data_IF_954073996982
#
_entry.id   IF_954073996982
#
_cell.length_a   1.000
_cell.length_b   1.000
_cell.length_c   1.000
_cell.angle_alpha   90.00
_cell.angle_beta   90.00
_cell.angle_gamma   90.00
#
_symmetry.space_group_name_H-M   'P 1'
#
loop_
_entity.id
_entity.type
_entity.pdbx_description
1 polymer ?
#
# COMPACT_ATOMS: atom_id res chain seq x y z
N UNK A 1 34.06 25.84 44.03
CA UNK A 1 32.98 24.94 44.24
C UNK A 1 32.45 25.14 42.58
N UNK A 2 32.29 24.44 41.66
CA UNK A 2 31.65 24.30 40.07
C UNK A 2 31.35 23.23 39.34
N UNK A 3 31.87 22.18 40.09
CA UNK A 3 31.94 20.57 39.44
C UNK A 3 31.48 20.29 39.73
N UNK A 4 30.20 20.44 40.47
CA UNK A 4 28.70 19.32 40.20
C UNK A 4 27.77 19.43 39.56
N UNK A 5 27.70 20.61 38.71
CA UNK A 5 26.57 21.23 37.51
C UNK A 5 26.61 20.68 35.78
N UNK A 6 27.90 19.90 35.93
CA UNK A 6 28.39 19.15 34.58
C UNK A 6 27.57 18.49 34.29
N UNK A 7 28.18 17.33 35.63
CA UNK A 7 27.98 15.90 35.52
C UNK A 7 25.85 15.74 35.45
N UNK A 8 25.34 16.50 35.93
CA UNK A 8 23.65 16.67 36.25
C UNK A 8 23.28 16.93 35.07
N UNK A 9 23.89 18.02 33.74
CA UNK A 9 23.40 18.32 33.01
C UNK A 9 23.72 17.08 32.00
N UNK A 10 24.71 16.58 31.77
CA UNK A 10 25.15 15.42 31.05
C UNK A 10 24.21 14.28 31.00
N UNK A 11 23.92 13.76 32.48
CA UNK A 11 23.26 12.79 32.88
C UNK A 11 21.56 12.81 32.40
N UNK A 12 21.05 14.08 32.44
CA UNK A 12 19.47 14.19 32.24
C UNK A 12 19.89 14.33 30.42
N UNK A 13 21.10 15.22 29.72
CA UNK A 13 20.30 14.61 28.42
C UNK A 13 21.00 13.31 28.11
N UNK A 14 21.55 12.52 28.50
CA UNK A 14 21.64 11.32 28.14
C UNK A 14 20.19 9.86 27.98
N UNK A 15 19.41 10.79 29.65
CA UNK A 15 18.19 10.17 29.87
C UNK A 15 17.22 10.69 29.45
N UNK A 16 17.35 11.60 28.96
CA UNK A 16 16.19 12.20 27.95
C UNK A 16 16.33 11.83 26.24
N UNK A 17 17.76 11.62 26.42
CA UNK A 17 18.04 10.91 24.51
C UNK A 17 17.59 9.31 25.04
N UNK A 18 17.72 8.67 25.84
CA UNK A 18 17.25 6.98 26.11
C UNK A 18 15.55 7.24 26.24
N UNK A 19 14.78 8.07 26.55
CA UNK A 19 13.78 8.46 26.93
C UNK A 19 13.16 8.63 25.51
N UNK A 20 13.33 9.34 25.02
CA UNK A 20 13.31 9.54 23.58
C UNK A 20 12.98 9.00 22.57
N UNK A 21 14.14 8.39 22.65
CA UNK A 21 14.32 6.81 21.65
C UNK A 21 13.64 5.97 22.35
N UNK A 22 13.30 5.45 23.27
CA UNK A 22 12.08 4.77 23.96
C UNK A 22 10.89 4.90 23.52
N UNK A 23 10.47 5.99 23.39
CA UNK A 23 9.01 6.61 23.04
C UNK A 23 9.39 6.49 21.67
N UNK A 24 10.01 6.80 20.52
CA UNK A 24 9.90 6.91 19.26
C UNK A 24 10.37 5.74 18.37
N UNK A 25 10.98 4.61 19.74
CA UNK A 25 10.87 3.06 19.28
C UNK A 25 9.19 2.31 19.59
N UNK A 26 8.75 3.02 20.78
CA UNK A 26 7.04 2.36 21.38
C UNK A 26 6.30 3.31 20.49
N UNK A 27 6.46 4.63 19.51
CA UNK A 27 5.37 5.04 18.58
C UNK A 27 5.56 4.37 17.58
N UNK A 28 6.43 3.79 17.16
CA UNK A 28 6.79 3.32 15.87
C UNK A 28 6.46 1.62 15.77
N UNK A 29 6.93 0.84 16.61
CA UNK A 29 5.93 -0.57 17.06
C UNK A 29 4.57 -0.40 16.38
N UNK A 30 3.42 0.19 17.01
CA UNK A 30 2.04 -0.34 16.64
C UNK A 30 1.64 0.21 15.13
N UNK A 31 2.52 0.96 14.40
CA UNK A 31 1.87 1.19 13.06
C UNK A 31 2.57 -0.25 12.19
N UNK A 32 4.13 -0.48 12.69
CA UNK A 32 4.09 -1.34 11.93
C UNK A 32 3.78 -3.01 11.84
N UNK A 33 3.06 -3.05 13.21
CA UNK A 33 2.13 -4.35 13.95
C UNK A 33 0.89 -4.18 12.86
N UNK A 34 0.25 -2.54 12.48
CA UNK A 34 -1.08 -2.61 12.77
C UNK A 34 -1.14 -2.83 10.60
N UNK A 35 -0.11 -2.71 10.28
CA UNK A 35 0.25 -2.60 9.01
C UNK A 35 0.60 -4.18 8.30
N UNK A 36 1.32 -4.93 9.21
CA UNK A 36 1.45 -6.32 8.94
C UNK A 36 0.13 -6.81 9.21
N UNK A 37 -0.40 -6.65 10.31
CA UNK A 37 -2.01 -7.05 10.52
C UNK A 37 -3.02 -7.30 9.21
N UNK A 38 -2.62 -6.18 8.67
CA UNK A 38 -3.56 -5.54 7.34
C UNK A 38 -3.15 -6.02 6.91
N UNK A 39 -1.61 -6.16 6.25
CA UNK A 39 -1.38 -7.44 5.23
C UNK A 39 -1.77 -8.63 5.16
N UNK A 40 -1.42 -9.48 6.87
CA UNK A 40 -1.90 -10.55 6.56
C UNK A 40 -3.39 -11.21 6.74
N UNK A 41 -4.13 -9.96 7.19
CA UNK A 41 -5.63 -10.62 6.39
C UNK A 41 -5.97 -10.31 5.62
N UNK A 42 -5.65 -8.98 4.74
CA UNK A 42 -6.01 -8.84 2.99
C UNK A 42 -5.22 -9.89 2.45
N UNK A 43 -3.89 -10.72 2.57
CA UNK A 43 -3.77 -11.97 1.52
C UNK A 43 -4.01 -13.10 1.99
N UNK A 44 -4.68 -13.46 3.45
CA UNK A 44 -5.05 -14.43 4.38
C UNK A 44 -7.22 -14.26 3.35
N UNK A 45 -7.48 -13.06 3.08
CA UNK A 45 -8.85 -13.41 2.96
C UNK A 45 -8.35 -13.55 1.08
N UNK A 46 -7.69 -13.26 0.36
CA UNK A 46 -7.73 -13.41 -1.00
C UNK A 46 -6.99 -15.10 -0.84
N UNK A 47 -6.16 -16.00 -0.42
CA UNK A 47 -5.91 -17.36 -0.01
C UNK A 47 -7.31 -17.73 0.19
N UNK A 48 -7.90 -17.56 1.54
CA UNK A 48 -8.96 -18.35 1.87
C UNK A 48 -10.08 -18.49 0.50
N UNK A 49 -10.63 -17.25 -0.39
CA UNK A 49 -11.22 -17.03 -1.38
C UNK A 49 -10.82 -17.99 -2.84
N UNK A 50 -9.41 -18.42 -2.87
CA UNK A 50 -8.75 -18.88 -3.57
C UNK A 50 -9.12 -20.32 -3.57
N UNK A 51 -9.02 -21.06 -2.06
CA UNK A 51 -9.16 -21.85 -1.26
C UNK A 51 -10.78 -22.82 -1.17
N UNK A 52 -11.20 -21.67 -0.50
CA UNK A 52 -12.81 -22.06 -1.36
C UNK A 52 -13.44 -22.49 -2.74
N UNK A 53 -12.98 -22.16 -3.42
CA UNK A 53 -13.23 -22.04 -4.83
C UNK A 53 -12.18 -23.51 -5.28
N UNK A 54 -11.64 -23.92 -4.79
CA UNK A 54 -11.05 -25.35 -5.12
C UNK A 54 -11.16 -26.43 -4.55
N UNK A 55 -11.32 -26.38 -3.04
CA UNK A 55 -11.30 -27.48 -2.46
C UNK A 55 -12.74 -27.69 -1.61
N UNK A 56 -14.03 -26.82 -1.76
CA UNK A 56 -15.41 -27.52 -1.52
C UNK A 56 -15.46 -26.78 0.13
N UNK A 57 -14.68 -27.02 0.97
CA UNK A 57 -14.59 -27.40 2.50
C UNK A 57 -13.45 -26.04 2.81
N UNK A 58 -13.90 -24.67 3.11
CA UNK A 58 -13.13 -23.95 3.87
C UNK A 58 -14.48 -22.89 4.69
N UNK A 59 -14.40 -22.89 5.73
CA UNK A 59 -15.49 -22.19 6.86
C UNK A 59 -15.92 -20.94 6.36
N UNK A 60 -16.51 -20.31 5.87
CA UNK A 60 -17.36 -19.34 5.40
C UNK A 60 -16.94 -18.04 6.87
N UNK A 61 -17.27 -18.75 8.07
CA UNK A 61 -17.02 -17.83 9.00
C UNK A 61 -15.43 -17.43 9.03
N UNK A 62 -14.06 -18.13 8.34
CA UNK A 62 -12.89 -17.58 8.60
C UNK A 62 -13.05 -16.52 7.68
N UNK A 63 -13.82 -16.43 6.08
CA UNK A 63 -13.55 -15.45 4.99
C UNK A 63 -14.20 -14.01 5.68
N UNK A 64 -15.42 -14.27 6.55
CA UNK A 64 -15.72 -12.95 7.09
C UNK A 64 -15.19 -12.85 8.27
N UNK A 65 -14.57 -13.08 9.09
CA UNK A 65 -13.73 -12.74 10.57
C UNK A 65 -12.30 -11.86 10.09
N UNK A 66 -11.60 -12.51 8.61
CA UNK A 66 -10.27 -11.96 7.65
C UNK A 66 -10.94 -10.88 6.88
N UNK A 67 -12.28 -10.79 6.35
CA UNK A 67 -12.85 -9.34 6.26
C UNK A 67 -13.43 -8.52 7.30
N UNK A 68 -13.92 -8.40 8.38
CA UNK A 68 -14.23 -7.66 9.46
C UNK A 68 -12.97 -7.26 9.81
N UNK A 69 -11.45 -8.11 10.16
CA UNK A 69 -10.23 -7.49 9.93
C UNK A 69 -9.46 -6.80 9.65
N UNK A 70 -9.89 -6.50 8.28
CA UNK A 70 -9.51 -5.61 7.20
C UNK A 70 -10.00 -4.33 7.57
N UNK A 71 -11.06 -4.17 7.90
CA UNK A 71 -11.61 -3.14 8.36
C UNK A 71 -11.50 -2.22 9.66
N UNK A 72 -11.84 -3.14 10.56
CA UNK A 72 -11.07 -2.53 11.90
C UNK A 72 -9.50 -2.10 12.06
N UNK A 73 -8.99 -2.87 11.50
CA UNK A 73 -7.51 -2.41 10.88
C UNK A 73 -6.83 -1.17 10.24
N UNK A 74 -8.30 -0.99 9.08
CA UNK A 74 -8.22 0.17 8.03
C UNK A 74 -8.56 1.04 9.75
N UNK A 75 -9.73 1.06 10.12
CA UNK A 75 -10.55 2.22 10.42
C UNK A 75 -8.88 2.69 11.92
N UNK A 76 -8.63 1.58 12.40
CA UNK A 76 -7.60 2.01 13.42
C UNK A 76 -6.21 2.89 12.99
N UNK A 77 -5.80 2.26 11.41
CA UNK A 77 -4.88 2.92 10.70
C UNK A 77 -5.34 4.90 10.34
N UNK A 78 -6.39 4.67 10.30
CA UNK A 78 -7.15 5.76 9.22
C UNK A 78 -7.10 6.99 10.69
N UNK A 79 -7.59 6.62 11.93
CA UNK A 79 -7.31 7.10 12.63
C UNK A 79 -6.08 7.83 13.78
N UNK A 80 -5.24 6.61 13.79
CA UNK A 80 -3.77 6.75 13.78
C UNK A 80 -3.11 7.98 13.18
N UNK A 81 -3.52 7.97 11.89
CA UNK A 81 -2.96 8.88 11.26
C UNK A 81 -3.88 10.43 11.25
N UNK A 82 -5.03 10.14 11.40
CA UNK A 82 -5.46 11.49 11.77
C UNK A 82 -4.71 12.19 13.40
N UNK A 83 -4.95 11.13 14.34
CA UNK A 83 -3.95 12.17 15.32
C UNK A 83 -2.80 12.46 15.04
N UNK A 84 -1.55 11.74 14.42
CA UNK A 84 -0.72 12.25 13.51
C UNK A 84 -0.66 13.60 12.76
N UNK A 85 -1.60 13.59 12.39
CA UNK A 85 -1.94 15.31 11.38
C UNK A 85 -2.52 16.28 12.93
N UNK A 86 -2.75 15.82 13.93
CA UNK A 86 -3.16 16.88 14.86
C UNK A 86 -1.69 17.01 16.44
N UNK A 87 -0.80 16.62 15.39
CA UNK A 87 0.78 16.52 16.48
C UNK A 87 1.49 17.18 15.58
N UNK A 88 0.91 17.28 14.10
CA UNK A 88 1.93 17.56 13.24
C UNK A 88 3.34 16.34 13.05
N UNK A 89 3.28 15.24 13.10
CA UNK A 89 4.15 14.25 13.66
C UNK A 89 4.32 13.67 11.70
N UNK A 90 5.31 14.11 10.99
CA UNK A 90 4.88 13.91 9.66
C UNK A 90 5.74 12.90 9.42
N UNK A 91 6.57 12.27 10.65
CA UNK A 91 7.71 10.53 10.14
C UNK A 91 6.35 9.61 10.48
N UNK A 92 5.59 9.68 11.45
CA UNK A 92 4.06 8.61 11.57
C UNK A 92 3.72 8.91 10.15
N UNK A 93 2.90 10.31 9.59
CA UNK A 93 2.15 9.77 8.42
C UNK A 93 3.26 9.51 6.70
N UNK A 94 4.19 9.81 6.74
CA UNK A 94 5.48 9.20 5.68
C UNK A 94 5.96 7.79 5.84
N UNK A 95 6.03 6.94 6.78
CA UNK A 95 6.26 5.84 7.39
C UNK A 95 4.68 4.85 7.22
N UNK A 96 3.95 5.12 7.68
CA UNK A 96 2.31 4.86 7.56
C UNK A 96 2.48 4.62 5.94
N UNK A 97 2.20 5.91 5.26
CA UNK A 97 1.80 5.78 3.36
C UNK A 97 2.80 4.55 3.35
N UNK A 98 3.95 4.76 3.28
CA UNK A 98 5.28 3.76 2.52
C UNK A 98 5.24 2.63 2.66
N UNK A 99 4.88 2.01 3.67
CA UNK A 99 5.01 0.77 4.47
C UNK A 99 3.29 0.34 3.81
N UNK A 100 2.38 1.11 4.15
CA UNK A 100 1.14 0.41 3.28
C UNK A 100 1.03 0.62 2.02
N UNK A 101 1.72 1.41 1.08
CA UNK A 101 2.22 1.25 -0.11
C UNK A 101 2.56 0.15 -0.88
N UNK A 102 3.88 -0.39 0.34
CA UNK A 102 4.22 -1.95 -0.23
C UNK A 102 3.74 -3.07 0.13
N UNK A 103 2.39 -2.96 1.09
CA UNK A 103 1.90 -3.92 1.72
C UNK A 103 0.68 -3.94 0.84
N UNK A 104 0.43 -3.29 -0.04
CA UNK A 104 -0.83 -3.13 -1.34
C UNK A 104 -0.33 -3.11 -2.70
N UNK A 105 1.28 -3.02 -3.21
CA UNK A 105 1.86 -2.94 -4.25
C UNK A 105 1.79 -4.46 -4.89
N UNK A 106 1.91 -5.43 -4.82
CA UNK A 106 1.91 -6.34 -5.19
C UNK A 106 0.69 -7.21 -5.07
N UNK A 107 -0.63 -6.88 -4.33
CA UNK A 107 -1.93 -7.19 -4.43
C UNK A 107 -2.66 -6.40 -5.84
N UNK A 108 -2.06 -4.94 -6.18
CA UNK A 108 -2.16 -4.07 -7.25
C UNK A 108 -2.00 -4.67 -8.82
N UNK A 109 -0.58 -4.99 -7.90
CA UNK A 109 0.36 -5.68 -9.64
C UNK A 109 -0.70 -7.13 -9.93
N UNK A 110 -0.90 -7.82 -9.18
CA UNK A 110 -1.33 -9.00 -9.17
C UNK A 110 -2.65 -9.02 -9.44
N UNK A 111 -3.66 -7.74 -9.36
CA UNK A 111 -4.74 -7.79 -10.16
C UNK A 111 -4.49 -7.23 -11.53
N UNK A 112 -4.16 -5.96 -11.90
CA UNK A 112 -3.41 -5.80 -13.37
C UNK A 112 -2.99 -6.79 -13.75
N UNK A 113 -2.00 -7.99 -13.59
CA UNK A 113 -1.65 -8.89 -14.27
C UNK A 113 -2.46 -9.67 -14.60
N UNK A 114 -3.29 -10.23 -13.74
CA UNK A 114 -4.75 -11.34 -13.74
C UNK A 114 -5.68 -10.72 -15.15
N UNK A 115 -6.39 -9.35 -15.14
CA UNK A 115 -7.12 -8.77 -15.69
C UNK A 115 -6.47 -8.38 -17.25
N UNK A 116 -5.07 -8.39 -17.30
CA UNK A 116 -4.71 -8.12 -18.33
C UNK A 116 -4.40 -9.33 -19.15
N UNK A 117 -4.15 -10.34 -18.20
CA UNK A 117 -4.04 -11.72 -19.21
C UNK A 117 -5.80 -12.44 -19.59
N UNK A 118 -6.54 -12.31 -18.52
CA UNK A 118 -8.00 -12.63 -18.89
C UNK A 118 -8.34 -11.98 -20.35
N UNK A 119 -7.77 -10.59 -20.57
CA UNK A 119 -8.00 -9.61 -22.09
C UNK A 119 -7.52 -10.01 -23.17
N UNK A 120 -6.21 -10.84 -22.73
CA UNK A 120 -5.37 -10.59 -23.62
C UNK A 120 -6.14 -12.69 -24.06
N UNK A 121 -6.41 -13.20 -23.07
CA UNK A 121 -6.96 -14.95 -23.96
C UNK A 121 -7.99 -14.35 -24.52
N UNK A 122 -8.94 -13.46 -24.35
CA UNK A 122 -9.97 -12.78 -24.52
C UNK A 122 -10.30 -12.85 -26.08
N UNK A 123 -8.95 -12.04 -26.22
CA UNK A 123 -8.76 -11.44 -27.59
C UNK A 123 -8.77 -12.55 -28.33
N UNK A 124 -7.38 -13.35 -27.90
CA UNK A 124 -7.05 -14.47 -28.27
C UNK A 124 -7.93 -15.54 -29.07
N UNK A 125 -9.01 -15.76 -28.76
CA UNK A 125 -10.14 -17.09 -28.57
C UNK A 125 -11.50 -16.19 -29.37
N UNK A 126 -11.15 -14.87 -29.67
CA UNK A 126 -12.13 -14.10 -30.84
C UNK A 126 -11.46 -13.81 -31.75
N UNK A 127 -10.24 -13.81 -32.14
CA UNK A 127 -9.41 -13.77 -33.43
C UNK A 127 -9.08 -14.95 -33.66
N UNK A 128 -9.26 -16.34 -33.02
CA UNK A 128 -9.48 -17.91 -33.44
C UNK A 128 -10.71 -18.63 -33.59
N UNK A 129 -11.61 -17.77 -33.52
CA UNK A 129 -13.07 -17.94 -33.85
C UNK A 129 -13.99 -17.79 -35.14
N UNK A 130 -13.65 -18.82 -36.07
CA UNK A 130 -13.95 -18.83 -37.56
C UNK A 130 -15.62 -19.19 -37.43
N UNK A 131 -16.58 -19.22 -36.03
CA UNK A 131 -17.84 -18.88 -35.97
C UNK A 131 -18.66 -17.34 -35.53
N UNK A 132 -19.50 -16.97 -36.32
CA UNK A 132 -19.98 -16.09 -36.20
C UNK A 132 -20.78 -15.60 -35.07
N UNK A 133 -21.25 -16.83 -34.76
CA UNK A 133 -22.31 -16.97 -33.51
C UNK A 133 -21.54 -17.03 -31.77
N UNK A 134 -19.79 -17.72 -32.36
CA UNK A 134 -19.81 -17.74 -31.03
C UNK A 134 -18.81 -17.18 -31.02
N UNK A 135 -18.48 -16.28 -31.98
CA UNK A 135 -17.38 -14.71 -31.79
C UNK A 135 -18.83 -13.75 -30.96
N UNK A 136 -19.82 -13.93 -31.48
CA UNK A 136 -21.34 -12.58 -31.19
C UNK A 136 -21.43 -13.21 -29.64
N UNK A 137 -21.10 -14.22 -29.02
CA UNK A 137 -21.15 -14.61 -27.62
C UNK A 137 -20.52 -13.57 -26.92
N UNK A 138 -19.06 -14.37 -27.41
CA UNK A 138 -17.97 -13.91 -26.84
C UNK A 138 -17.20 -12.57 -26.53
N UNK A 139 -17.65 -11.64 -27.42
CA UNK A 139 -18.46 -10.06 -27.42
C UNK A 139 -18.68 -9.51 -26.78
N UNK A 140 -20.36 -10.24 -26.56
CA UNK A 140 -21.27 -10.22 -25.23
C UNK A 140 -20.90 -10.61 -24.11
N UNK A 141 -20.32 -11.40 -23.70
CA UNK A 141 -19.72 -12.08 -22.23
C UNK A 141 -18.32 -10.76 -21.95
N UNK A 142 -17.48 -10.35 -23.00
CA UNK A 142 -16.72 -9.67 -22.86
C UNK A 142 -17.24 -8.18 -22.14
N UNK A 143 -18.21 -8.02 -23.12
CA UNK A 143 -19.19 -6.73 -22.41
C UNK A 143 -19.45 -6.94 -20.79
N UNK A 144 -20.37 -7.78 -20.81
CA UNK A 144 -20.76 -8.34 -19.57
C UNK A 144 -19.57 -8.09 -18.01
N UNK A 145 -18.41 -8.70 -18.84
CA UNK A 145 -17.23 -9.13 -18.22
C UNK A 145 -16.90 -7.25 -17.51
N UNK A 146 -16.69 -6.33 -18.42
CA UNK A 146 -15.97 -5.04 -18.07
C UNK A 146 -17.28 -4.38 -17.56
N UNK A 147 -18.66 -4.30 -17.66
CA UNK A 147 -19.53 -3.97 -16.65
C UNK A 147 -19.68 -4.42 -15.29
N UNK A 148 -19.30 -5.90 -15.23
CA UNK A 148 -19.58 -6.26 -13.98
C UNK A 148 -18.04 -6.20 -12.85
N UNK A 149 -16.77 -6.96 -13.47
CA UNK A 149 -15.70 -6.98 -13.10
C UNK A 149 -14.92 -5.52 -12.61
N UNK A 150 -14.95 -5.01 -14.01
CA UNK A 150 -14.08 -4.11 -13.72
C UNK A 150 -14.83 -2.73 -12.84
N UNK A 151 -15.80 -2.41 -12.71
CA UNK A 151 -16.37 -1.39 -11.27
C UNK A 151 -15.75 -1.98 -10.19
N UNK A 152 -16.18 -3.13 -10.13
CA UNK A 152 -16.03 -3.68 -8.75
C UNK A 152 -14.62 -4.21 -8.33
N UNK A 153 -14.10 -4.02 -9.12
CA UNK A 153 -12.18 -4.28 -9.19
C UNK A 153 -11.56 -2.71 -8.72
N UNK A 154 -12.54 -1.63 -9.06
CA UNK A 154 -11.82 -0.51 -9.44
C UNK A 154 -12.80 0.22 -7.72
N UNK A 155 -13.69 -0.26 -7.46
CA UNK A 155 -13.95 0.05 -6.14
C UNK A 155 -13.33 -0.93 -4.93
N UNK A 156 -12.59 -1.98 -5.35
CA UNK A 156 -12.05 -2.79 -4.10
C UNK A 156 -10.45 -1.76 -3.91
N UNK A 157 -9.99 -1.48 -4.96
CA UNK A 157 -8.85 -0.59 -5.40
C UNK A 157 -8.99 0.73 -4.32
N UNK A 158 -10.28 1.18 -4.63
CA UNK A 158 -9.91 2.55 -3.67
C UNK A 158 -10.45 2.44 -2.22
N UNK A 159 -11.17 1.07 -1.99
CA UNK A 159 -11.39 0.87 -0.39
C UNK A 159 -9.61 0.09 0.08
N UNK A 160 -9.03 -0.80 -0.47
CA UNK A 160 -7.74 -1.26 -0.36
C UNK A 160 -7.07 0.05 -0.32
N UNK A 161 -7.02 1.05 -1.53
CA UNK A 161 -5.75 2.27 -1.30
C UNK A 161 -6.31 3.66 -0.13
N UNK A 162 -7.42 3.17 0.36
CA UNK A 162 -8.19 4.34 1.35
C UNK A 162 -7.01 5.03 2.57
N UNK A 163 -6.65 3.96 3.44
CA UNK A 163 -5.42 4.71 4.17
C UNK A 163 -4.13 5.62 3.95
N UNK A 164 -3.95 4.71 2.30
CA UNK A 164 -3.03 5.42 1.64
C UNK A 164 -2.87 6.73 1.24
N UNK A 165 -4.18 7.24 0.92
CA UNK A 165 -4.98 8.74 0.44
C UNK A 165 -4.98 9.21 1.65
N UNK A 166 -5.22 9.04 2.88
CA UNK A 166 -5.57 9.22 4.27
C UNK A 166 -4.05 10.17 4.49
N UNK A 167 -3.33 9.00 4.70
CA UNK A 167 -1.39 9.63 5.12
C UNK A 167 -1.35 10.54 4.39
N UNK A 168 -1.01 10.14 2.35
CA UNK A 168 -0.89 11.28 1.78
C UNK A 168 -1.50 12.87 2.46
N UNK A 169 -3.02 12.82 2.27
CA UNK A 169 -3.46 14.35 2.85
C UNK A 169 -2.74 14.43 3.73
N UNK A 170 -2.91 13.65 4.78
CA UNK A 170 -2.24 14.01 6.42
C UNK A 170 -0.89 15.04 5.77
N UNK A 171 0.01 14.52 5.00
CA UNK A 171 1.66 14.67 4.71
C UNK A 171 1.40 16.29 4.09
N UNK A 172 0.90 16.18 2.64
CA UNK A 172 0.22 17.32 2.04
C UNK A 172 0.04 18.27 2.84
N UNK A 173 -0.71 18.27 4.05
CA UNK A 173 -1.26 19.41 5.27
C UNK A 173 -0.13 19.49 5.87
N UNK A 174 0.28 18.97 6.52
CA UNK A 174 1.55 19.15 7.62
C UNK A 174 2.43 20.50 6.22
N UNK A 175 2.99 19.73 5.51
CA UNK A 175 4.07 20.06 4.19
C UNK A 175 3.07 21.37 4.07
N UNK A 176 2.12 21.70 4.07
CA UNK A 176 1.67 23.08 3.54
C UNK A 176 1.42 23.99 4.62
N UNK A 177 1.04 23.46 5.31
CA UNK A 177 1.15 24.31 6.99
C UNK A 177 2.65 25.24 7.68
N UNK A 178 3.50 24.25 6.90
CA UNK A 178 5.24 24.27 7.48
C UNK A 178 5.76 25.20 6.44
N UNK A 179 5.79 24.76 5.12
CA UNK A 179 6.83 25.21 4.40
C UNK A 179 5.79 26.31 2.72
N UNK A 180 4.71 26.68 3.68
CA UNK A 180 3.74 27.38 2.75
C UNK A 180 3.38 26.98 1.95
N UNK A 181 3.22 26.14 1.40
CA UNK A 181 2.49 25.42 -0.16
C UNK A 181 1.65 25.98 -0.29
N UNK A 182 1.06 26.10 -1.82
CA UNK A 182 -0.34 27.14 -2.13
C UNK A 182 -1.12 25.24 -2.40
N UNK A 183 -2.42 25.89 -2.15
CA UNK A 183 -3.32 25.13 -2.18
C UNK A 183 -3.79 23.94 -3.66
N UNK A 184 -3.27 25.10 -4.77
CA UNK A 184 -3.06 24.28 -6.12
C UNK A 184 -1.98 23.34 -6.25
N UNK A 185 -0.29 23.74 -5.88
CA UNK A 185 0.44 22.89 -5.93
C UNK A 185 -0.03 21.59 -4.83
N UNK A 186 -0.42 21.84 -3.50
CA UNK A 186 -1.05 20.32 -2.88
C UNK A 186 -2.15 19.78 -3.52
N UNK A 187 -3.08 20.56 -4.49
CA UNK A 187 -4.05 19.46 -5.32
C UNK A 187 -3.43 18.90 -6.41
N UNK A 188 -1.99 19.46 -7.07
CA UNK A 188 -1.31 18.32 -8.40
C UNK A 188 -0.89 17.35 -7.73
N UNK A 189 -0.18 17.62 -6.07
CA UNK A 189 0.45 16.47 -5.62
C UNK A 189 -0.66 15.57 -5.70
N UNK A 190 -1.53 16.02 -5.21
CA UNK A 190 -2.51 14.60 -4.46
C UNK A 190 -3.09 14.05 -6.16
N UNK A 191 -3.27 14.81 -7.27
CA UNK A 191 -3.60 13.93 -8.31
C UNK A 191 -2.52 13.13 -8.99
N UNK A 192 -0.82 13.63 -8.83
CA UNK A 192 0.42 12.82 -8.67
C UNK A 192 -0.14 11.79 -7.94
N UNK A 193 -0.95 11.47 -7.27
CA UNK A 193 -0.84 9.93 -6.10
C UNK A 193 -1.70 9.43 -7.07
N UNK A 194 -2.80 9.56 -7.97
CA UNK A 194 -3.33 8.54 -8.64
C UNK A 194 -2.77 7.80 -9.70
N UNK A 195 -2.08 8.04 -9.76
CA UNK A 195 -1.40 7.59 -11.27
C UNK A 195 -0.19 6.82 -10.33
N UNK A 196 -0.51 5.24 -10.66
CA UNK A 196 0.20 4.08 -10.39
C UNK A 196 2.12 4.69 -10.98
N UNK A 197 3.06 4.29 -9.89
CA UNK A 197 4.35 4.46 -10.30
C UNK A 197 4.61 6.08 -9.97
N UNK A 198 4.47 7.24 -10.43
CA UNK A 198 4.17 8.61 -9.73
C UNK A 198 4.19 8.77 -9.03
N UNK A 199 3.28 8.13 -7.89
CA UNK A 199 2.70 8.50 -6.71
C UNK A 199 4.00 8.18 -5.45
N UNK A 200 4.87 7.30 -6.01
CA UNK A 200 5.70 6.57 -5.41
C UNK A 200 6.62 7.91 -5.37
N UNK A 201 7.58 8.81 -6.66
CA UNK A 201 8.16 9.61 -6.70
C UNK A 201 8.45 10.70 -6.29
N UNK A 202 6.75 11.12 -6.76
CA UNK A 202 6.04 12.31 -5.96
C UNK A 202 6.59 12.48 -4.29
N UNK A 203 6.07 11.58 -3.97
CA UNK A 203 6.20 11.28 -2.15
C UNK A 203 7.55 11.58 -2.02
N UNK A 204 8.39 10.61 -2.63
CA UNK A 204 9.39 10.56 -2.27
C UNK A 204 10.45 12.30 -2.38
N UNK A 205 9.89 12.92 -3.60
CA UNK A 205 10.17 13.97 -4.11
C UNK A 205 10.03 14.94 -2.80
N UNK A 206 8.57 14.87 -2.38
CA UNK A 206 7.76 15.58 -0.90
C UNK A 206 8.95 15.45 0.07
N UNK A 207 9.45 14.71 0.11
CA UNK A 207 9.92 13.72 1.54
C UNK A 207 11.36 14.61 1.66
N UNK A 208 12.07 14.31 0.35
CA UNK A 208 13.51 14.79 0.05
C UNK A 208 13.40 16.02 0.00
N UNK A 209 12.18 17.40 -0.58
CA UNK A 209 12.95 18.54 -0.77
C UNK A 209 12.15 18.86 0.52
N UNK A 210 11.52 18.89 1.20
CA UNK A 210 11.07 19.41 2.42
C UNK A 210 11.29 19.04 3.45
N UNK A 211 11.58 17.57 3.70
CA UNK A 211 11.35 16.68 4.91
C UNK A 211 13.41 16.48 5.25
N UNK A 212 13.81 16.69 4.28
CA UNK A 212 15.44 16.23 3.89
C UNK A 212 15.64 14.72 4.73
N UNK A 213 14.35 13.74 4.56
CA UNK A 213 14.16 12.65 4.67
C UNK A 213 13.80 11.35 3.95
N UNK A 214 14.26 12.05 2.87
CA UNK A 214 13.89 10.66 1.98
C UNK A 214 14.86 9.78 1.26
N UNK A 215 16.54 9.77 1.76
CA UNK A 215 17.45 9.33 1.40
C UNK A 215 16.88 7.96 2.31
N UNK A 216 16.80 7.51 3.39
CA UNK A 216 16.42 5.89 3.46
C UNK A 216 15.13 5.67 3.05
N UNK A 217 13.49 6.43 2.35
CA UNK A 217 12.82 6.18 2.11
C UNK A 217 13.03 5.59 0.60
N UNK A 218 13.99 6.21 0.31
CA UNK A 218 14.66 6.09 -1.16
C UNK A 218 15.24 4.98 -1.15
N UNK A 219 16.22 4.45 -0.83
CA UNK A 219 16.62 3.23 -0.71
C UNK A 219 15.69 2.03 -0.30
N UNK A 220 15.00 2.04 0.68
CA UNK A 220 13.79 1.01 0.92
C UNK A 220 12.71 1.45 -0.27
N UNK A 221 12.50 1.95 -1.29
CA UNK A 221 11.79 1.77 -2.50
C UNK A 221 12.79 0.89 -3.59
N UNK A 222 13.77 1.31 -3.51
CA UNK A 222 14.94 0.62 -4.66
C UNK A 222 15.40 -0.93 -4.22
N UNK A 223 15.28 -1.22 -2.63
CA UNK A 223 15.35 -2.52 -2.18
C UNK A 223 13.95 -3.27 -2.63
N UNK A 224 12.79 -2.79 -2.36
CA UNK A 224 11.67 -2.93 -2.35
C UNK A 224 11.20 -3.72 -3.76
N UNK A 225 11.77 -2.71 -5.04
CA UNK A 225 11.58 -3.14 -5.94
C UNK A 225 12.31 -4.03 -6.66
N UNK A 226 13.89 -4.40 -6.61
CA UNK A 226 14.80 -5.27 -6.52
C UNK A 226 13.86 -6.66 -5.72
N UNK A 227 13.17 -6.90 -5.02
CA UNK A 227 12.92 -8.06 -3.86
C UNK A 227 11.56 -8.56 -5.06
N UNK A 228 10.86 -7.37 -5.76
CA UNK A 228 9.84 -7.48 -6.10
C UNK A 228 9.90 -8.42 -7.52
N UNK A 229 10.96 -7.70 -8.26
CA UNK A 229 11.54 -8.30 -9.66
C UNK A 229 12.66 -9.42 -9.70
N UNK A 230 12.64 -9.83 -8.23
CA UNK A 230 13.71 -11.10 -8.13
C UNK A 230 12.73 -12.34 -7.90
N UNK A 231 11.53 -11.73 -7.10
CA UNK A 231 10.28 -12.90 -7.20
C UNK A 231 9.60 -13.18 -8.39
N UNK A 232 9.70 -12.08 -8.81
CA UNK A 232 8.53 -12.23 -10.52
C UNK A 232 9.41 -12.82 -11.20
N UNK A 233 10.78 -12.63 -11.49
CA UNK A 233 11.73 -13.39 -12.18
C UNK A 233 11.67 -15.27 -11.63
N UNK A 234 12.10 -15.21 -10.35
CA UNK A 234 12.12 -16.54 -9.98
C UNK A 234 10.55 -17.76 -10.27
N UNK A 235 9.70 -16.71 -10.09
CA UNK A 235 8.14 -17.00 -10.69
C UNK A 235 7.59 -17.27 -11.87
N UNK A 236 8.44 -16.92 -12.55
CA UNK A 236 8.34 -16.99 -13.91
C UNK A 236 9.61 -18.28 -14.43
N UNK A 237 10.79 -18.28 -13.69
CA UNK A 237 11.37 -19.62 -14.24
C UNK A 237 10.92 -20.85 -13.92
N UNK A 238 10.34 -20.72 -12.21
CA UNK A 238 9.24 -21.81 -12.17
C UNK A 238 7.99 -22.66 -12.75
N UNK A 239 7.48 -21.79 -12.99
CA UNK A 239 6.62 -21.59 -14.23
C UNK A 239 7.20 -22.34 -15.54
N UNK A 240 8.21 -21.83 -16.02
CA UNK A 240 8.98 -22.24 -17.42
C UNK A 240 9.49 -23.50 -16.96
N UNK A 241 9.69 -23.46 -16.09
CA UNK A 241 10.38 -24.81 -15.39
C UNK A 241 9.96 -26.24 -15.38
N UNK A 242 8.21 -25.91 -15.11
CA UNK A 242 7.03 -27.12 -14.99
C UNK A 242 6.60 -27.43 -16.13
N UNK A 243 7.24 -26.63 -17.49
CA UNK A 243 6.32 -26.90 -18.72
C UNK A 243 4.58 -26.48 -19.05
N UNK A 244 4.64 -25.24 -18.32
CA UNK A 244 3.37 -24.68 -18.31
C UNK A 244 3.24 -23.34 -19.20
#
# INVERSE_FOLDING_TARGET
MDFEKKDDVEVKEILDGKNSDVQVKKSRLPIILLALLYGTALYGFVFSIIENNRLGESSIVVVFALFIMIFVVMILQIRGVLSATKIEDIDYCLNTYFLYKYITAPFICGCVGILSYIIFEWISMTIKSDNQLVTSILIFLFIAFIVVVVPYILASYVFIGLPCTVAVNCMLDITRKKYGMSFSMRTIHFFLQMIPIVNIIDVLYISIKYWKKGMGLAILTVVYSYITMAILALTYWVIKSLGL
#
